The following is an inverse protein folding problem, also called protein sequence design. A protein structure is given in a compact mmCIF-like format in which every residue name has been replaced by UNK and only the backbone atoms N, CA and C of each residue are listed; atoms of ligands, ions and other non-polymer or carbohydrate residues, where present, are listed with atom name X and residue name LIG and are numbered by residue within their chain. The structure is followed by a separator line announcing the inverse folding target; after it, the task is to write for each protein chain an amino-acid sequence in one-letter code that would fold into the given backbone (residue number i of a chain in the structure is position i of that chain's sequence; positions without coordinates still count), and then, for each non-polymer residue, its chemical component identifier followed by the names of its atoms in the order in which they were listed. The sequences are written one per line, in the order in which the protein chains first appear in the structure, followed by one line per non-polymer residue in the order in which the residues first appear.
data_IF_851174838058
#
_entry.id   IF_851174838058
#
_cell.length_a   1.000
_cell.length_b   1.000
_cell.length_c   1.000
_cell.angle_alpha   90.00
_cell.angle_beta   90.00
_cell.angle_gamma   90.00
#
_symmetry.space_group_name_H-M   'P 1'
#
loop_
_entity.id
_entity.type
_entity.pdbx_description
1 polymer ?
#
# COMPACT_ATOMS: atom_id res chain seq x y z
N UNK A 1 5.61 26.46 5.03
CA UNK A 1 7.51 26.50 5.06
C UNK A 1 8.23 25.07 5.64
N UNK A 2 6.81 23.76 6.18
CA UNK A 2 6.84 22.73 6.52
C UNK A 2 6.78 21.66 5.59
N UNK A 3 6.68 22.04 3.96
CA UNK A 3 6.76 21.13 3.11
C UNK A 3 8.23 20.36 2.42
N UNK A 4 8.07 18.99 2.97
CA UNK A 4 9.23 18.21 2.33
C UNK A 4 9.16 18.42 0.86
N UNK A 5 10.83 18.43 0.16
CA UNK A 5 10.93 18.34 -1.44
C UNK A 5 11.62 17.10 -1.24
N UNK A 6 11.74 16.39 -0.87
CA UNK A 6 12.82 15.34 -1.09
C UNK A 6 11.80 14.11 -0.20
N UNK A 7 12.30 12.96 -0.69
CA UNK A 7 11.67 11.68 -0.03
C UNK A 7 12.83 11.58 0.98
N UNK A 8 11.97 11.07 2.09
CA UNK A 8 12.83 10.85 3.84
C UNK A 8 12.33 9.10 3.60
N UNK A 9 13.51 8.38 3.90
CA UNK A 9 13.32 6.94 4.07
C UNK A 9 14.02 7.16 5.55
N UNK A 10 13.66 6.22 6.32
CA UNK A 10 13.80 5.85 7.68
C UNK A 10 13.48 4.26 8.01
N UNK A 11 15.60 3.84 8.24
CA UNK A 11 15.53 2.26 8.26
C UNK A 11 14.72 1.79 9.42
N UNK A 12 14.91 0.34 9.56
CA UNK A 12 14.62 -0.56 10.46
C UNK A 12 15.01 -0.21 11.68
N UNK A 13 14.48 0.26 12.87
CA UNK A 13 14.92 0.69 13.93
C UNK A 13 15.88 2.13 14.14
N UNK A 14 16.06 3.07 13.01
CA UNK A 14 16.77 4.25 13.29
C UNK A 14 15.92 5.11 14.08
N UNK A 15 16.52 6.13 14.38
CA UNK A 15 15.99 6.82 15.07
C UNK A 15 15.34 8.47 13.93
N UNK A 16 16.91 8.58 13.10
CA UNK A 16 16.43 9.41 11.88
C UNK A 16 16.03 9.08 10.75
N UNK A 17 15.98 9.99 10.20
CA UNK A 17 15.31 10.11 8.71
C UNK A 17 16.86 10.33 7.75
N UNK A 18 16.81 9.41 6.79
CA UNK A 18 17.75 9.80 5.24
C UNK A 18 17.14 10.57 4.70
N UNK A 19 17.52 11.02 3.09
CA UNK A 19 17.05 11.12 1.83
C UNK A 19 17.33 10.18 0.98
N UNK A 20 16.49 10.03 0.38
CA UNK A 20 16.22 9.28 -0.27
C UNK A 20 16.35 9.59 -2.10
N UNK A 21 16.12 9.06 -2.99
CA UNK A 21 15.81 9.35 -4.56
C UNK A 21 14.26 8.74 -4.99
N UNK A 22 13.57 9.54 -5.66
CA UNK A 22 12.14 8.98 -5.76
C UNK A 22 12.42 7.64 -6.57
N UNK A 23 13.11 7.35 -7.35
CA UNK A 23 13.38 6.48 -8.47
C UNK A 23 13.81 4.76 -7.34
N UNK A 24 14.39 5.08 -6.12
CA UNK A 24 14.94 4.01 -5.16
C UNK A 24 13.61 3.85 -4.48
N UNK A 25 13.34 4.80 -3.57
CA UNK A 25 12.05 4.86 -2.86
C UNK A 25 11.01 3.92 -3.63
N UNK A 26 10.44 3.88 -5.05
CA UNK A 26 9.71 3.41 -5.54
C UNK A 26 9.63 2.09 -5.80
N UNK A 27 10.90 1.39 -5.79
CA UNK A 27 11.34 0.70 -6.33
C UNK A 27 11.44 -0.11 -5.39
N UNK A 28 11.99 0.20 -3.91
CA UNK A 28 11.65 -0.75 -2.73
C UNK A 28 10.39 -0.54 -1.89
N UNK A 29 9.54 -0.18 -2.27
CA UNK A 29 8.26 0.13 -2.45
C UNK A 29 7.39 -1.29 -2.90
N UNK A 30 7.91 -1.04 -4.18
CA UNK A 30 7.40 -2.22 -5.27
C UNK A 30 7.70 -3.50 -4.54
N UNK A 31 9.06 -3.77 -4.69
CA UNK A 31 9.78 -4.92 -4.14
C UNK A 31 8.89 -5.29 -2.42
N UNK A 32 8.40 -4.35 -1.78
CA UNK A 32 8.31 -4.61 -0.53
C UNK A 32 6.43 -5.03 -0.66
N UNK A 33 5.56 -4.79 -1.50
CA UNK A 33 4.52 -4.98 -2.07
C UNK A 33 4.20 -6.04 -2.10
N UNK A 34 5.26 -6.88 -3.61
CA UNK A 34 5.22 -8.20 -4.31
C UNK A 34 5.14 -8.80 -3.51
N UNK A 35 6.65 -8.54 -2.46
CA UNK A 35 6.87 -9.74 -1.36
C UNK A 35 5.66 -10.33 -0.47
N UNK A 36 5.05 -9.30 0.37
CA UNK A 36 4.19 -8.71 1.07
C UNK A 36 2.79 -9.52 0.54
N UNK A 37 2.61 -9.01 -0.66
CA UNK A 37 1.58 -10.18 -1.38
C UNK A 37 1.55 -11.62 -1.84
N UNK A 38 2.57 -12.01 -2.10
CA UNK A 38 3.03 -13.46 -2.22
C UNK A 38 3.50 -14.11 -1.11
N UNK A 39 3.82 -13.23 0.23
CA UNK A 39 3.84 -13.66 1.78
C UNK A 39 2.28 -14.39 2.14
N UNK A 40 1.27 -13.46 2.15
CA UNK A 40 -0.17 -13.51 2.40
C UNK A 40 -1.12 -13.64 1.57
N UNK A 41 -0.99 -14.45 0.29
CA UNK A 41 -1.55 -14.28 -0.35
C UNK A 41 -2.78 -15.85 0.13
N UNK A 42 -3.89 -15.66 -0.13
CA UNK A 42 -5.27 -16.50 0.43
C UNK A 42 -5.52 -16.66 -1.09
N UNK A 43 -5.27 -18.33 -1.72
CA UNK A 43 -5.78 -18.28 -2.99
C UNK A 43 -7.55 -19.03 -3.34
N UNK A 44 -7.68 -19.77 -2.22
CA UNK A 44 -9.21 -20.38 -1.28
C UNK A 44 -9.40 -20.79 0.13
N UNK A 45 -9.84 -20.24 0.50
CA UNK A 45 -10.61 -20.85 2.06
C UNK A 45 -10.61 -22.55 2.20
N UNK A 46 -11.06 -22.85 3.25
CA UNK A 46 -10.99 -24.30 3.51
C UNK A 46 -11.94 -24.88 3.19
N UNK A 47 -12.93 -24.55 2.28
CA UNK A 47 -13.92 -25.49 1.28
C UNK A 47 -13.71 -25.24 0.34
N UNK A 48 -12.03 -24.83 -0.05
CA UNK A 48 -12.26 -25.46 -1.41
C UNK A 48 -12.54 -23.92 -2.67
N UNK A 49 -13.21 -22.55 -1.93
CA UNK A 49 -13.80 -21.75 -2.45
C UNK A 49 -12.75 -20.46 -2.75
N UNK A 50 -12.37 -20.15 -3.87
CA UNK A 50 -11.56 -19.27 -4.45
C UNK A 50 -11.28 -18.13 -3.57
N UNK A 51 -10.52 -17.54 -2.91
CA UNK A 51 -11.02 -15.98 -2.31
C UNK A 51 -10.15 -14.89 -3.27
N UNK A 52 -8.74 -15.28 -3.19
CA UNK A 52 -7.78 -14.61 -4.41
C UNK A 52 -7.62 -13.25 -3.75
N UNK A 53 -7.26 -13.20 -2.47
CA UNK A 53 -6.72 -12.03 -1.88
C UNK A 53 -5.85 -11.86 -0.92
N UNK A 54 -5.15 -10.91 -0.42
CA UNK A 54 -4.33 -11.21 0.83
C UNK A 54 -5.22 -10.28 1.79
N UNK A 55 -4.55 -10.79 2.82
CA UNK A 55 -4.80 -9.87 4.33
C UNK A 55 -3.62 -9.09 5.21
N UNK A 56 -2.49 -9.03 3.89
CA UNK A 56 -0.91 -8.49 4.53
C UNK A 56 -1.67 -7.21 4.09
N UNK A 57 -2.14 -7.15 3.86
CA UNK A 57 -2.03 -5.17 2.83
C UNK A 57 -3.15 -4.21 3.44
N UNK A 58 -3.34 -3.77 3.53
CA UNK A 58 -4.33 -2.39 4.17
C UNK A 58 -4.25 -1.00 3.51
N UNK A 59 -5.25 -0.39 3.38
CA UNK A 59 -4.80 0.56 2.64
C UNK A 59 -5.99 1.97 3.67
N UNK A 60 -5.87 2.91 3.88
CA UNK A 60 -6.58 4.49 4.44
C UNK A 60 -5.93 5.34 3.86
N UNK A 61 -7.08 5.87 3.04
CA UNK A 61 -7.09 7.42 1.84
C UNK A 61 -8.60 7.02 1.41
N UNK A 62 -8.88 8.12 0.82
CA UNK A 62 -8.01 9.68 0.59
C UNK A 62 -9.39 10.74 -0.30
N UNK A 63 -10.22 10.83 0.95
CA UNK A 63 -10.86 11.77 0.46
C UNK A 63 -10.36 13.62 0.55
N UNK A 64 -8.90 13.54 0.36
CA UNK A 64 -8.80 15.06 0.01
C UNK A 64 -8.15 14.40 -1.10
N UNK A 65 -7.82 13.83 -2.09
CA UNK A 65 -7.07 13.53 -3.38
C UNK A 65 -8.42 13.31 -4.49
N UNK A 66 -8.27 13.49 -5.78
CA UNK A 66 -9.05 13.92 -6.68
C UNK A 66 -10.14 12.46 -6.92
N UNK A 67 -11.04 12.57 -7.73
CA UNK A 67 -11.92 11.44 -7.77
C UNK A 67 -11.05 10.11 -8.55
N UNK A 68 -10.31 11.08 -9.61
CA UNK A 68 -9.59 10.28 -11.05
C UNK A 68 -8.19 9.19 -10.03
N UNK A 69 -7.95 10.04 -8.80
CA UNK A 69 -7.00 9.54 -8.23
C UNK A 69 -7.77 8.22 -7.22
N UNK A 70 -8.07 8.53 -6.42
CA UNK A 70 -9.43 7.55 -5.75
C UNK A 70 -9.82 6.40 -6.79
N UNK A 71 -10.27 6.82 -7.46
CA UNK A 71 -10.11 5.69 -8.63
C UNK A 71 -9.19 4.54 -8.96
N UNK A 72 -8.03 5.80 -9.14
CA UNK A 72 -6.74 4.81 -9.25
C UNK A 72 -6.72 4.11 -8.05
N UNK A 73 -6.42 4.63 -6.98
CA UNK A 73 -6.33 4.21 -5.83
C UNK A 73 -6.94 2.83 -5.47
N UNK A 74 -7.85 3.10 -5.97
CA UNK A 74 -9.31 1.28 -5.44
C UNK A 74 -8.87 0.50 -6.73
N UNK A 75 -8.53 0.65 -7.56
CA UNK A 75 -7.88 -0.32 -8.76
C UNK A 75 -7.15 -0.85 -8.05
N UNK A 76 -6.16 -0.38 -7.89
CA UNK A 76 -4.82 -0.45 -8.11
C UNK A 76 -4.78 -1.95 -6.31
N UNK A 77 -5.48 -1.24 -5.42
CA UNK A 77 -5.32 -2.67 -4.09
C UNK A 77 -6.13 -3.18 -4.51
N UNK A 78 -7.04 -3.29 -4.73
CA UNK A 78 -8.44 -4.29 -5.43
C UNK A 78 -8.21 -5.07 -6.15
N UNK A 79 -6.98 -4.73 -7.29
CA UNK A 79 -5.93 -6.04 -8.08
C UNK A 79 -5.22 -6.06 -7.43
N UNK A 80 -4.47 -5.67 -6.52
CA UNK A 80 -3.34 -6.40 -5.68
C UNK A 80 -3.96 -7.19 -4.59
N UNK A 81 -5.41 -7.34 -4.67
CA UNK A 81 -5.92 -8.06 -3.77
C UNK A 81 -6.21 -7.97 -1.92
N UNK A 82 -6.14 -6.59 -2.18
CA UNK A 82 -5.88 -6.27 -0.70
C UNK A 82 -7.73 -5.94 0.09
N UNK A 83 -8.18 -6.31 1.10
CA UNK A 83 -9.72 -6.42 1.40
C UNK A 83 -9.81 -4.67 2.44
N UNK A 84 -8.78 -4.68 2.67
CA UNK A 84 -8.75 -2.99 3.77
C UNK A 84 -8.68 -1.84 3.28
N UNK A 85 -9.55 -1.91 2.13
CA UNK A 85 -10.04 -0.60 1.67
C UNK A 85 -10.51 0.55 2.23
N UNK A 86 -10.00 1.18 3.19
CA UNK A 86 -10.24 2.20 4.15
C UNK A 86 -10.57 3.64 3.61
N UNK A 87 -11.34 4.45 4.01
CA UNK A 87 -11.17 6.08 4.14
C UNK A 87 -12.01 7.06 4.89
N UNK A 88 -12.35 8.13 4.71
CA UNK A 88 -12.93 9.02 5.89
C UNK A 88 -14.32 8.90 5.76
N UNK A 89 -14.96 8.73 4.64
CA UNK A 89 -16.26 8.39 4.31
C UNK A 89 -17.18 6.84 5.56
N UNK A 90 -16.16 6.28 5.74
CA UNK A 90 -16.52 4.93 6.85
C UNK A 90 -16.46 5.56 8.22
N UNK A 91 -15.06 5.93 8.65
CA UNK A 91 -14.71 6.10 9.53
C UNK A 91 -15.58 7.43 10.33
#
# INVERSE_FOLDING_TARGET
PGRASEVLYRRPGAADWERMSLEQATDMIADRLIRTRAETWEEQNDDGKPLKRTLGIHFLGGATLDSEENYLIKKFFSAAGALSIENQARI
#
